data_IF_013751623379
#
_entry.id   IF_013751623379
#
_cell.length_a   1.000
_cell.length_b   1.000
_cell.length_c   1.000
_cell.angle_alpha   90.00
_cell.angle_beta   90.00
_cell.angle_gamma   90.00
#
_symmetry.space_group_name_H-M   'P 1'
#
loop_
_entity.id
_entity.type
_entity.pdbx_description
1 polymer ?
#
# COMPACT_ATOMS: atom_id res chain seq x y z
N UNK A 1 15.18 7.61 26.94
CA UNK A 1 16.13 7.31 25.99
C UNK A 1 15.01 5.77 25.35
N UNK A 2 13.86 6.04 24.20
CA UNK A 2 13.29 5.13 23.50
C UNK A 2 14.32 4.29 23.16
N UNK A 3 14.26 3.03 23.78
CA UNK A 3 15.34 1.86 23.16
C UNK A 3 15.24 1.49 21.66
N UNK A 4 16.06 2.12 20.78
CA UNK A 4 15.53 1.43 19.46
C UNK A 4 16.18 -0.09 19.36
N UNK A 5 15.11 -1.10 19.71
CA UNK A 5 15.53 -2.77 19.14
C UNK A 5 16.08 -2.48 17.38
N UNK A 6 16.98 -2.84 17.48
CA UNK A 6 17.79 -3.35 16.04
C UNK A 6 16.83 -4.37 15.43
N UNK A 7 16.81 -5.34 15.93
CA UNK A 7 16.48 -6.38 15.37
C UNK A 7 15.06 -6.10 15.34
N UNK A 8 13.81 -5.15 15.74
CA UNK A 8 12.67 -4.78 15.67
C UNK A 8 12.46 -4.11 14.61
N UNK A 9 13.24 -3.34 14.09
CA UNK A 9 13.25 -1.88 13.30
C UNK A 9 13.84 -2.96 11.94
N UNK A 10 14.94 -4.17 11.70
CA UNK A 10 15.24 -4.27 10.49
C UNK A 10 13.90 -5.65 10.24
N UNK A 11 13.12 -6.28 11.21
CA UNK A 11 11.88 -6.69 10.73
C UNK A 11 10.73 -5.99 9.93
N UNK A 12 10.80 -4.76 10.86
CA UNK A 12 10.04 -3.65 9.67
C UNK A 12 10.59 -3.13 8.85
N UNK A 13 11.32 -3.29 8.60
CA UNK A 13 12.34 -2.39 7.02
C UNK A 13 12.28 -3.58 6.35
N UNK A 14 12.29 -5.26 6.61
CA UNK A 14 11.98 -6.15 5.79
C UNK A 14 10.78 -6.60 5.37
N UNK A 15 9.64 -5.93 5.69
CA UNK A 15 8.44 -5.68 5.32
C UNK A 15 8.08 -5.03 3.98
N UNK A 16 9.32 -3.69 3.95
CA UNK A 16 8.87 -3.34 2.54
C UNK A 16 9.72 -3.77 1.55
N UNK A 17 10.54 -4.96 1.28
CA UNK A 17 11.40 -5.75 0.03
C UNK A 17 10.08 -5.71 -0.58
N UNK A 18 10.64 -5.34 -1.74
CA UNK A 18 8.91 -4.70 -3.02
C UNK A 18 9.14 -6.31 -4.03
N UNK A 19 9.63 -6.87 -4.31
CA UNK A 19 9.45 -8.16 -4.75
C UNK A 19 8.44 -9.35 -4.13
N UNK A 20 8.40 -9.46 -3.59
CA UNK A 20 7.10 -10.10 -2.09
C UNK A 20 6.50 -9.34 -1.42
N UNK A 21 6.70 -8.05 -1.37
CA UNK A 21 5.64 -7.08 -0.41
C UNK A 21 4.43 -7.66 -0.20
N UNK A 22 3.73 -7.83 -0.88
CA UNK A 22 2.41 -8.43 -0.67
C UNK A 22 2.02 -9.80 0.12
N UNK A 23 2.62 -10.39 -0.50
CA UNK A 23 3.24 -11.85 0.43
C UNK A 23 3.69 -12.15 1.62
N UNK A 24 5.33 -11.18 1.61
CA UNK A 24 5.63 -11.32 2.75
C UNK A 24 5.15 -10.19 4.11
N UNK A 25 4.41 -9.47 3.41
CA UNK A 25 3.76 -8.51 4.65
C UNK A 25 2.77 -9.01 4.80
N UNK A 26 2.07 -10.47 4.10
CA UNK A 26 1.31 -11.19 5.12
C UNK A 26 1.59 -11.88 5.86
N UNK A 27 2.44 -12.84 5.65
CA UNK A 27 3.46 -13.44 6.52
C UNK A 27 3.65 -12.87 7.90
N UNK A 28 4.09 -11.96 7.83
CA UNK A 28 4.91 -10.86 8.99
C UNK A 28 3.38 -10.66 9.75
N UNK A 29 2.34 -9.97 9.32
CA UNK A 29 1.26 -9.58 9.80
C UNK A 29 0.23 -11.44 10.53
N UNK A 30 0.63 -12.07 10.07
CA UNK A 30 0.48 -14.22 10.37
C UNK A 30 1.17 -14.10 11.66
N UNK A 31 2.74 -13.89 11.35
CA UNK A 31 3.49 -14.60 12.31
C UNK A 31 3.55 -13.25 13.45
N UNK A 32 3.61 -12.20 13.16
CA UNK A 32 3.93 -11.33 14.15
C UNK A 32 2.52 -10.75 15.46
N UNK A 33 2.31 -11.41 16.30
CA UNK A 33 1.03 -10.95 17.01
C UNK A 33 0.86 -10.13 17.82
N UNK A 34 2.56 -9.47 18.61
CA UNK A 34 1.96 -8.96 19.62
C UNK A 34 3.00 -7.93 19.54
N UNK A 35 3.64 -7.72 18.71
CA UNK A 35 4.38 -6.43 18.12
C UNK A 35 3.58 -5.25 17.10
N UNK A 36 3.29 -4.30 18.17
CA UNK A 36 2.20 -3.24 17.18
C UNK A 36 3.00 -2.63 16.53
N UNK A 37 4.39 -2.62 16.50
CA UNK A 37 5.46 -1.57 15.64
C UNK A 37 5.57 -2.55 14.24
N UNK A 38 5.83 -3.28 14.78
CA UNK A 38 6.18 -4.24 13.22
C UNK A 38 4.93 -4.62 12.61
N UNK A 39 3.94 -4.90 13.04
CA UNK A 39 2.47 -4.76 12.64
C UNK A 39 2.25 -3.80 11.80
N UNK A 40 2.43 -2.94 12.58
CA UNK A 40 2.09 -1.50 11.73
C UNK A 40 3.07 -1.30 10.30
N UNK A 41 3.92 -1.63 10.20
CA UNK A 41 4.76 -1.23 8.89
C UNK A 41 4.63 -2.37 8.06
N UNK A 42 4.45 -3.80 8.29
CA UNK A 42 3.67 -4.79 7.55
C UNK A 42 2.48 -4.15 7.34
N UNK A 43 1.76 -3.62 8.06
CA UNK A 43 -0.06 -3.38 7.23
C UNK A 43 0.63 -2.24 6.21
N UNK A 44 1.10 -1.16 6.47
CA UNK A 44 1.37 0.27 5.29
C UNK A 44 2.01 -0.70 4.75
N UNK A 45 2.89 -1.30 4.17
CA UNK A 45 3.66 -2.13 3.50
C UNK A 45 2.73 -2.52 2.34
N UNK A 46 1.34 -3.73 3.40
CA UNK A 46 0.90 -3.98 2.25
C UNK A 46 -0.26 -3.17 1.74
N UNK A 47 -0.89 -2.63 2.43
CA UNK A 47 -1.84 -1.46 2.29
C UNK A 47 -1.08 -0.72 0.75
N UNK A 48 -0.04 0.42 0.82
CA UNK A 48 0.72 0.80 -0.44
C UNK A 48 0.74 -0.22 -1.31
N UNK A 49 1.11 -1.41 -1.17
CA UNK A 49 1.66 -2.68 -2.47
C UNK A 49 0.25 -2.28 -3.18
N UNK A 50 -0.83 -2.78 -2.23
CA UNK A 50 -2.11 -3.13 -3.10
C UNK A 50 -2.68 -1.85 -3.76
N UNK A 51 -2.47 -0.63 -3.29
CA UNK A 51 -2.86 0.48 -3.47
C UNK A 51 -1.85 0.39 -4.74
N UNK A 52 -1.01 0.49 -5.04
CA UNK A 52 0.10 0.61 -6.12
C UNK A 52 -0.18 -0.15 -7.41
N UNK A 53 -0.58 -1.50 -7.06
CA UNK A 53 -1.37 -2.35 -8.26
C UNK A 53 -2.38 -1.97 -9.11
N UNK A 54 -3.36 -1.26 -7.85
CA UNK A 54 -4.90 -0.61 -8.09
C UNK A 54 -4.57 0.56 -9.13
N UNK A 55 -3.27 1.27 -8.84
CA UNK A 55 -3.43 2.34 -9.67
C UNK A 55 -3.07 2.30 -10.98
N UNK A 56 -2.03 1.38 -11.05
CA UNK A 56 -1.10 0.65 -12.15
C UNK A 56 -2.22 0.30 -13.51
N UNK A 57 -2.92 -0.55 -12.83
CA UNK A 57 -4.46 -1.27 -13.17
C UNK A 57 -5.15 -0.07 -14.26
N UNK A 58 -5.96 1.02 -13.25
CA UNK A 58 -6.58 1.96 -13.67
C UNK A 58 -5.48 2.69 -14.73
N UNK A 59 -4.53 3.36 -14.38
CA UNK A 59 -3.69 3.90 -15.19
C UNK A 59 -3.73 3.22 -16.73
N UNK A 60 -3.45 1.65 -16.62
CA UNK A 60 -3.35 1.40 -17.69
C UNK A 60 -4.33 1.52 -18.75
N UNK A 61 -5.66 1.17 -17.77
CA UNK A 61 -7.07 1.13 -18.91
C UNK A 61 -6.84 2.84 -18.86
N UNK A 62 -6.87 3.41 -18.53
CA UNK A 62 -6.75 4.97 -19.22
C UNK A 62 -6.13 5.11 -20.40
N UNK A 63 -4.32 4.38 -20.80
CA UNK A 63 -4.11 4.34 -21.81
C UNK A 63 -4.25 3.61 -22.69
N UNK A 64 -5.68 2.74 -22.62
CA UNK A 64 -6.33 2.37 -23.70
C UNK A 64 -8.02 2.45 -24.29
N UNK A 65 -7.47 3.96 -23.22
CA UNK A 65 -8.70 5.08 -24.01
C UNK A 65 -10.02 4.58 -22.89
N UNK A 66 -10.07 4.10 -21.89
CA UNK A 66 -11.16 3.96 -21.00
C UNK A 66 -11.34 4.80 -19.99
N UNK A 67 -12.60 5.76 -20.71
CA UNK A 67 -12.86 6.60 -19.76
C UNK A 67 -13.17 6.06 -18.18
N UNK A 68 -12.41 6.39 -17.34
CA UNK A 68 -12.03 6.28 -16.12
C UNK A 68 -12.55 7.34 -14.64
N UNK A 69 -13.41 7.27 -13.80
CA UNK A 69 -13.89 7.91 -13.08
C UNK A 69 -13.47 7.25 -11.86
N UNK A 70 -12.63 8.31 -11.12
CA UNK A 70 -11.87 7.87 -9.98
C UNK A 70 -13.08 7.60 -9.10
N UNK A 71 -13.29 6.56 -8.14
CA UNK A 71 -14.57 6.73 -7.05
C UNK A 71 -14.23 7.60 -5.98
N UNK A 72 -13.21 8.20 -5.94
CA UNK A 72 -13.40 9.50 -4.81
C UNK A 72 -13.64 10.92 -5.18
N UNK A 73 -12.84 10.51 -6.19
CA UNK A 73 -12.76 12.39 -6.83
C UNK A 73 -12.89 12.60 -8.35
N UNK A 74 -13.76 11.50 -8.99
CA UNK A 74 -14.35 11.10 -10.30
C UNK A 74 -15.51 12.60 -10.64
N UNK A 75 -16.51 12.25 -8.89
CA UNK A 75 -17.62 12.99 -10.10
C UNK A 75 -17.51 14.95 -9.19
N UNK A 76 -16.60 15.05 -8.26
CA UNK A 76 -15.52 16.74 -8.67
C UNK A 76 -15.26 16.78 -10.20
N UNK A 77 -13.95 15.96 -10.50
CA UNK A 77 -13.35 15.96 -11.45
C UNK A 77 -14.36 16.49 -13.16
N UNK A 78 -15.41 15.75 -12.81
CA UNK A 78 -16.67 15.99 -14.07
C UNK A 78 -17.25 17.80 -13.92
N UNK A 79 -17.95 17.24 -12.75
CA UNK A 79 -18.39 18.79 -12.80
C UNK A 79 -17.41 19.40 -13.01
N UNK A 80 -16.10 19.91 -12.97
CA UNK A 80 -15.44 20.75 -13.01
C UNK A 80 -15.32 20.91 -14.87
N UNK A 81 -15.63 20.20 -15.03
CA UNK A 81 -15.16 19.97 -16.89
C UNK A 81 -16.04 20.24 -17.36
N UNK A 82 -17.52 19.97 -16.70
CA UNK A 82 -18.94 20.33 -17.76
C UNK A 82 -19.26 21.80 -17.63
N UNK A 83 -18.47 22.39 -16.24
CA UNK A 83 -18.65 24.19 -15.87
C UNK A 83 -18.17 24.57 -16.89
#
# INVERSE_FOLDING_TARGET
MVRVDTNRNLVAALSYLPFLAIFLSIVILLVEKDDKFIRFHALQSFVISVGYYIVNILVNKAYQGYVLKWPVVGEFAEKKIRS
#
